data_IF_437320343593
#
_entry.id   IF_437320343593
#
_cell.length_a   1.000
_cell.length_b   1.000
_cell.length_c   1.000
_cell.angle_alpha   90.00
_cell.angle_beta   90.00
_cell.angle_gamma   90.00
#
_symmetry.space_group_name_H-M   'P 1'
#
loop_
_entity.id
_entity.type
_entity.pdbx_description
1 polymer ?
#
# COMPACT_ATOMS: atom_id res chain seq x y z
N UNK A 1 17.75 39.46 -18.34
CA UNK A 1 16.50 39.02 -17.55
C UNK A 1 15.73 39.07 -17.16
N UNK A 2 15.02 40.37 -17.44
CA UNK A 2 13.25 40.62 -16.96
C UNK A 2 12.69 39.26 -18.45
N UNK A 3 12.91 39.44 -19.56
CA UNK A 3 11.49 38.86 -20.57
C UNK A 3 11.69 37.69 -20.07
N UNK A 4 12.61 37.05 -19.83
CA UNK A 4 13.18 35.93 -19.13
C UNK A 4 12.74 35.29 -18.18
N UNK A 5 12.44 36.13 -16.68
CA UNK A 5 11.36 36.16 -15.59
C UNK A 5 10.20 36.43 -15.99
N UNK A 6 9.45 37.38 -16.64
CA UNK A 6 8.29 37.04 -17.17
C UNK A 6 8.09 36.34 -17.82
N UNK A 7 8.64 35.39 -18.90
CA UNK A 7 8.08 34.39 -19.30
C UNK A 7 8.18 32.99 -18.66
N UNK A 8 8.94 33.21 -17.64
CA UNK A 8 9.24 31.74 -16.60
C UNK A 8 7.90 32.30 -16.12
N UNK A 9 7.49 33.21 -15.42
CA UNK A 9 6.37 33.24 -14.44
C UNK A 9 4.91 32.86 -15.06
N UNK A 10 4.77 33.22 -16.41
CA UNK A 10 3.65 33.45 -17.46
C UNK A 10 3.44 32.19 -18.09
N UNK A 11 4.47 31.24 -18.21
CA UNK A 11 4.46 30.25 -18.53
C UNK A 11 4.52 28.77 -17.23
N UNK A 12 5.00 29.14 -15.84
CA UNK A 12 4.54 28.38 -15.01
C UNK A 12 2.86 28.80 -14.59
N UNK A 13 2.26 30.26 -14.95
CA UNK A 13 0.81 30.47 -14.72
C UNK A 13 -0.08 29.62 -15.38
N UNK A 14 0.45 29.47 -17.03
CA UNK A 14 -0.18 28.93 -17.72
C UNK A 14 -0.67 27.24 -17.26
N UNK A 15 0.92 26.98 -17.02
CA UNK A 15 0.86 25.38 -16.83
C UNK A 15 0.08 24.96 -15.48
N UNK A 16 -0.21 26.20 -14.75
CA UNK A 16 -1.10 25.63 -13.60
C UNK A 16 -2.78 26.00 -14.52
N UNK A 17 -2.82 26.29 -14.67
CA UNK A 17 -4.23 26.35 -15.81
C UNK A 17 -4.40 25.43 -16.39
N UNK A 18 -3.61 24.58 -17.67
CA UNK A 18 -3.80 23.80 -17.39
C UNK A 18 -3.92 22.53 -16.83
N UNK A 19 -2.82 22.06 -15.86
CA UNK A 19 -2.97 21.39 -14.30
C UNK A 19 -4.47 21.49 -13.93
N UNK A 20 -5.34 22.62 -13.84
CA UNK A 20 -6.58 22.57 -13.36
C UNK A 20 -7.41 21.99 -13.93
N UNK A 21 -7.51 22.06 -15.87
CA UNK A 21 -8.25 21.20 -16.43
C UNK A 21 -7.93 19.81 -16.54
N UNK A 22 -6.42 19.19 -16.34
CA UNK A 22 -6.13 17.86 -16.29
C UNK A 22 -6.36 17.22 -14.75
N UNK A 23 -6.28 17.76 -13.85
CA UNK A 23 -5.99 17.52 -12.42
C UNK A 23 -8.05 17.05 -12.47
N UNK A 24 -9.17 16.43 -13.29
CA UNK A 24 -9.71 16.46 -13.09
C UNK A 24 -10.41 14.47 -11.98
N UNK A 25 -11.74 14.35 -11.80
CA UNK A 25 -12.26 13.22 -10.53
C UNK A 25 -11.24 11.93 -11.54
N UNK A 26 -10.75 11.84 -12.57
CA UNK A 26 -10.49 10.41 -13.21
C UNK A 26 -8.76 10.49 -13.17
N UNK A 27 -8.20 12.06 -13.49
CA UNK A 27 -6.91 11.96 -12.45
C UNK A 27 -6.79 11.80 -11.27
N UNK A 28 -7.34 11.89 -10.32
CA UNK A 28 -7.12 12.23 -8.96
C UNK A 28 -7.80 10.57 -8.92
N UNK A 29 -8.37 9.50 -9.19
CA UNK A 29 -8.76 8.36 -9.26
C UNK A 29 -7.33 7.69 -9.34
N UNK A 30 -6.84 7.69 -10.30
CA UNK A 30 -5.74 6.94 -10.90
C UNK A 30 -4.51 7.21 -9.80
N UNK A 31 -3.90 8.83 -9.58
CA UNK A 31 -2.69 9.03 -9.18
C UNK A 31 -2.72 9.20 -8.11
N UNK A 32 -4.01 9.07 -7.32
CA UNK A 32 -4.19 9.65 -5.83
C UNK A 32 -4.95 8.39 -4.88
N UNK A 33 -6.49 8.60 -5.91
CA UNK A 33 -7.33 7.75 -4.89
C UNK A 33 -6.59 6.14 -4.72
N UNK A 34 -6.96 5.63 -5.95
CA UNK A 34 -6.56 4.22 -5.71
C UNK A 34 -5.25 4.04 -5.53
N UNK A 35 -4.10 4.48 -5.73
CA UNK A 35 -2.72 4.36 -5.23
C UNK A 35 -2.41 4.38 -3.50
N UNK A 36 -3.71 4.85 -2.89
CA UNK A 36 -3.29 5.46 -1.73
C UNK A 36 -4.71 5.00 -0.86
N UNK A 37 -5.82 3.90 -1.73
CA UNK A 37 -6.66 3.32 -1.16
C UNK A 37 -7.87 4.40 -0.12
N UNK A 38 -8.20 5.54 -0.87
CA UNK A 38 -8.92 6.40 -0.46
C UNK A 38 -10.55 5.98 -0.38
N UNK A 39 -11.23 5.22 0.35
CA UNK A 39 -12.15 4.63 -0.02
C UNK A 39 -13.40 5.55 -0.93
N UNK A 40 -13.14 7.07 -0.42
CA UNK A 40 -14.28 7.75 -0.87
C UNK A 40 -13.27 8.94 -1.43
N UNK A 41 -13.74 9.82 -2.46
CA UNK A 41 -12.88 11.08 -3.07
C UNK A 41 -12.71 11.97 -1.98
N UNK A 42 -11.67 12.27 -1.20
CA UNK A 42 -11.78 13.63 -0.61
C UNK A 42 -12.25 14.82 -1.03
N UNK A 43 -13.31 15.33 0.14
CA UNK A 43 -13.55 16.70 -0.39
C UNK A 43 -13.07 17.95 -1.10
N UNK A 44 -11.31 17.57 -0.65
CA UNK A 44 -10.44 19.06 -1.24
C UNK A 44 -10.10 18.56 -2.46
N UNK A 45 -10.48 17.48 -3.18
CA UNK A 45 -10.28 17.41 -4.57
C UNK A 45 -10.27 18.52 -5.90
N UNK A 46 -11.53 18.85 -5.32
CA UNK A 46 -12.03 19.88 -6.12
C UNK A 46 -11.57 21.41 -5.62
N UNK A 47 -10.67 21.35 -4.87
CA UNK A 47 -10.65 22.78 -3.86
C UNK A 47 -9.26 22.65 -4.51
N UNK A 48 -8.57 21.48 -5.50
CA UNK A 48 -6.99 21.54 -5.64
C UNK A 48 -7.02 22.45 -6.79
N UNK A 49 -7.99 21.84 -7.56
CA UNK A 49 -8.08 22.51 -8.73
C UNK A 49 -8.25 23.80 -9.08
N UNK A 50 -9.29 24.17 -7.98
CA UNK A 50 -9.64 25.99 -7.77
C UNK A 50 -8.19 26.57 -7.59
N UNK A 51 -7.70 25.80 -6.42
CA UNK A 51 -6.29 26.23 -6.09
C UNK A 51 -5.22 26.56 -7.46
N UNK A 52 -5.00 25.70 -8.14
CA UNK A 52 -4.36 25.58 -8.95
C UNK A 52 -4.62 27.18 -10.03
N UNK A 53 -5.68 26.82 -10.47
CA UNK A 53 -6.54 28.00 -11.24
C UNK A 53 -6.27 29.07 -10.80
N UNK A 54 -6.46 29.68 -9.89
CA UNK A 54 -6.26 30.93 -9.12
C UNK A 54 -5.29 31.15 -9.17
N UNK A 55 -3.87 30.06 -8.54
CA UNK A 55 -2.59 30.38 -8.45
C UNK A 55 -2.42 30.81 -9.83
N UNK A 56 -2.85 30.02 -10.76
CA UNK A 56 -2.37 30.11 -12.22
C UNK A 56 -2.84 31.28 -12.86
N UNK A 57 -3.84 31.91 -12.53
CA UNK A 57 -4.35 33.39 -12.97
C UNK A 57 -3.35 34.26 -12.17
N UNK A 58 -3.34 34.33 -10.94
CA UNK A 58 -2.09 35.15 -10.35
C UNK A 58 -1.05 35.44 -10.73
N UNK A 59 -0.16 34.32 -10.93
CA UNK A 59 1.09 33.98 -11.78
C UNK A 59 1.04 34.73 -13.46
N UNK A 60 0.08 34.57 -13.81
CA UNK A 60 -0.38 35.23 -15.29
C UNK A 60 -0.10 36.64 -14.50
N UNK A 61 -1.16 37.31 -14.02
CA UNK A 61 -1.45 38.80 -13.83
C UNK A 61 0.05 39.29 -12.81
N UNK A 62 0.50 38.49 -12.61
CA UNK A 62 1.57 38.93 -11.64
C UNK A 62 2.79 38.72 -12.52
N UNK A 63 3.31 38.15 -13.77
CA UNK A 63 4.22 37.73 -14.39
C UNK A 63 5.01 38.74 -14.97
N UNK A 64 4.73 40.04 -15.22
CA UNK A 64 4.76 41.35 -15.87
C UNK A 64 5.72 42.21 -14.68
N UNK A 65 4.91 42.47 -13.22
CA UNK A 65 5.75 43.10 -12.34
C UNK A 65 6.58 42.12 -11.52
N UNK A 66 6.35 41.16 -11.49
CA UNK A 66 7.80 40.09 -11.53
C UNK A 66 8.81 39.69 -11.30
N UNK A 67 8.64 40.07 -12.93
CA UNK A 67 9.81 40.32 -14.14
C UNK A 67 10.81 41.47 -13.99
N UNK A 68 9.71 42.32 -13.79
CA UNK A 68 10.55 43.88 -13.72
C UNK A 68 11.28 43.65 -12.36
N UNK A 69 10.82 42.96 -11.35
CA UNK A 69 11.65 42.78 -9.65
C UNK A 69 12.66 42.16 -9.55
N UNK A 70 13.09 41.01 -10.51
CA UNK A 70 13.50 40.53 -10.80
C UNK A 70 15.14 40.98 -11.35
N UNK A 71 14.61 41.37 -12.80
CA UNK A 71 15.69 42.20 -13.34
C UNK A 71 16.45 43.44 -12.36
N UNK A 72 15.39 44.07 -11.45
CA UNK A 72 16.19 45.12 -10.55
C UNK A 72 16.47 44.43 -8.97
N UNK A 73 16.86 43.03 -8.62
CA UNK A 73 17.50 42.44 -7.46
C UNK A 73 18.77 42.16 -8.46
N UNK A 74 19.56 42.16 -7.10
CA UNK A 74 20.87 42.46 -6.73
C UNK A 74 21.30 40.76 -6.76
N UNK A 75 22.59 40.15 -6.81
CA UNK A 75 23.03 39.26 -6.63
C UNK A 75 22.73 38.77 -5.29
N UNK A 76 22.89 39.74 -4.23
CA UNK A 76 22.85 39.51 -2.87
C UNK A 76 21.16 39.65 -2.33
N UNK A 77 20.41 40.25 -3.51
CA UNK A 77 18.74 39.97 -2.71
C UNK A 77 18.82 38.29 -3.26
N UNK A 78 19.41 37.84 -4.44
CA UNK A 78 18.98 36.47 -4.86
C UNK A 78 19.86 35.62 -3.81
N UNK A 79 21.18 35.72 -3.30
CA UNK A 79 21.75 34.63 -2.25
C UNK A 79 20.97 34.77 -0.78
N UNK A 80 20.26 36.14 -0.14
CA UNK A 80 19.13 35.92 0.73
C UNK A 80 18.25 34.88 0.70
N UNK A 81 17.75 35.05 -0.51
CA UNK A 81 16.58 34.18 -0.79
C UNK A 81 16.87 32.75 -0.69
N UNK A 82 17.94 32.51 -1.46
CA UNK A 82 18.52 31.23 -1.43
C UNK A 82 18.83 30.69 -0.07
N UNK A 83 19.92 31.52 0.29
CA UNK A 83 19.66 31.07 1.92
C UNK A 83 18.57 30.48 2.89
N UNK A 84 17.87 31.86 2.70
CA UNK A 84 16.19 31.65 3.54
C UNK A 84 16.01 30.21 3.52
N UNK A 85 15.61 29.76 2.03
CA UNK A 85 15.11 28.99 1.52
C UNK A 85 16.45 27.21 2.35
N UNK A 86 17.63 27.25 2.31
CA UNK A 86 17.68 26.22 2.78
C UNK A 86 17.89 26.17 4.00
N UNK A 87 17.78 27.45 5.03
CA UNK A 87 17.86 27.68 6.53
C UNK A 87 16.55 27.03 6.63
N UNK A 88 15.38 27.61 6.06
CA UNK A 88 13.82 26.95 6.29
C UNK A 88 14.16 25.51 6.06
N UNK A 89 15.04 24.63 5.27
CA UNK A 89 15.04 23.34 4.72
C UNK A 89 15.48 22.61 6.08
N UNK A 90 16.73 23.03 6.08
CA UNK A 90 17.76 22.54 7.23
C UNK A 90 16.86 22.88 8.76
N UNK A 91 16.11 23.68 8.81
CA UNK A 91 15.44 24.02 10.03
C UNK A 91 14.24 23.01 10.22
N UNK A 92 13.57 22.34 9.32
CA UNK A 92 12.44 22.06 8.90
C UNK A 92 13.18 20.51 9.22
N UNK A 93 14.47 20.10 8.77
CA UNK A 93 14.36 18.61 9.03
C UNK A 93 15.31 18.40 10.55
N UNK A 94 15.74 19.80 10.78
CA UNK A 94 16.25 19.50 12.62
C UNK A 94 15.11 19.12 13.45
N UNK A 95 13.58 20.13 12.82
CA UNK A 95 12.54 19.90 13.42
C UNK A 95 11.93 18.46 13.84
N UNK A 96 12.19 18.07 12.41
CA UNK A 96 11.48 16.57 12.24
C UNK A 96 12.55 15.75 12.96
N UNK A 97 13.57 15.27 13.05
CA UNK A 97 14.47 14.77 13.76
C UNK A 97 14.82 15.18 15.33
N UNK A 98 13.74 16.01 15.97
CA UNK A 98 14.20 16.08 17.45
C UNK A 98 12.77 16.02 18.04
N UNK A 99 11.94 15.52 16.94
CA UNK A 99 10.38 14.64 17.38
C UNK A 99 10.79 13.03 17.24
N UNK A 100 11.79 12.71 16.79
CA UNK A 100 11.45 11.38 16.11
C UNK A 100 13.01 10.63 17.31
N UNK A 101 12.60 9.67 17.30
CA UNK A 101 13.32 8.71 18.63
C UNK A 101 13.71 7.02 17.76
N UNK A 102 14.30 7.72 16.66
CA UNK A 102 14.98 6.33 15.92
C UNK A 102 14.17 6.60 14.07
N UNK A 103 12.65 6.03 14.73
CA UNK A 103 11.27 5.76 14.00
C UNK A 103 10.84 7.33 13.40
N UNK A 104 10.03 7.32 12.06
CA UNK A 104 9.66 8.33 11.58
C UNK A 104 8.34 8.93 12.33
N UNK A 105 8.02 10.19 12.66
CA UNK A 105 6.85 10.42 13.94
C UNK A 105 5.69 9.46 13.08
N UNK A 106 5.41 10.00 11.78
CA UNK A 106 4.11 9.32 11.06
C UNK A 106 4.14 8.17 10.78
N UNK A 107 5.37 7.24 11.00
CA UNK A 107 4.94 5.66 10.99
C UNK A 107 5.40 5.47 12.39
N UNK A 108 5.34 5.74 13.73
CA UNK A 108 5.55 5.21 15.03
C UNK A 108 4.01 5.01 15.38
N UNK A 109 3.05 5.90 14.65
CA UNK A 109 1.67 5.96 14.97
C UNK A 109 0.77 4.58 14.18
N UNK A 110 1.75 4.01 13.28
CA UNK A 110 0.72 3.20 12.78
C UNK A 110 0.82 1.35 13.38
N UNK A 111 -0.58 0.94 13.62
CA UNK A 111 -0.70 -0.19 14.38
C UNK A 111 0.49 -1.44 14.15
N UNK A 112 0.94 -1.35 13.17
CA UNK A 112 1.96 -2.82 13.29
C UNK A 112 2.85 -2.58 14.12
N UNK A 113 3.84 -1.57 14.50
CA UNK A 113 4.95 -0.65 14.77
C UNK A 113 4.50 -1.52 16.48
N UNK A 114 3.02 -1.23 16.83
CA UNK A 114 2.68 -1.31 18.54
C UNK A 114 3.22 -2.68 19.09
N UNK A 115 3.31 -3.83 18.10
CA UNK A 115 3.10 -5.12 18.50
C UNK A 115 4.29 -5.58 17.52
N UNK A 116 4.91 -5.24 16.36
CA UNK A 116 5.69 -5.80 15.51
C UNK A 116 7.33 -4.47 15.97
N UNK A 117 8.35 -5.21 15.12
CA UNK A 117 9.69 -5.09 14.84
C UNK A 117 10.10 -4.36 13.71
N UNK A 118 11.15 -3.67 13.32
CA UNK A 118 11.58 -3.81 11.87
C UNK A 118 12.59 -4.81 11.50
N UNK A 119 12.71 -5.09 9.99
CA UNK A 119 13.15 -6.33 9.67
C UNK A 119 13.99 -6.15 8.38
N UNK A 120 14.65 -6.38 8.39
CA UNK A 120 16.01 -5.87 7.16
C UNK A 120 14.88 -6.71 5.91
N UNK A 121 14.66 -7.68 5.64
CA UNK A 121 14.17 -8.44 4.75
C UNK A 121 12.43 -7.94 4.78
N UNK A 122 11.81 -7.98 5.23
CA UNK A 122 10.77 -7.53 5.06
C UNK A 122 9.98 -5.69 5.56
N UNK A 123 10.81 -5.20 5.93
CA UNK A 123 11.10 -4.16 6.18
C UNK A 123 10.54 -3.91 7.58
N UNK A 124 9.31 -4.54 7.98
CA UNK A 124 8.91 -5.23 9.64
C UNK A 124 8.22 -6.60 9.61
N UNK A 125 8.24 -6.99 11.22
CA UNK A 125 7.86 -8.35 11.10
C UNK A 125 6.72 -8.20 12.47
N UNK A 126 5.79 -9.16 12.82
CA UNK A 126 5.10 -8.93 14.06
C UNK A 126 5.88 -10.00 14.99
N UNK A 127 5.86 -9.25 16.62
CA UNK A 127 6.61 -10.20 16.93
C UNK A 127 6.14 -11.64 17.83
N UNK A 128 7.12 -12.46 17.62
CA UNK A 128 6.67 -13.92 17.57
C UNK A 128 6.09 -14.04 19.26
N UNK A 129 5.32 -14.95 19.57
CA UNK A 129 5.06 -15.55 20.56
C UNK A 129 4.17 -14.52 21.41
N UNK A 130 3.44 -13.69 21.41
CA UNK A 130 2.93 -12.23 21.56
C UNK A 130 1.64 -12.42 21.39
N UNK A 131 0.60 -12.02 22.14
CA UNK A 131 -0.53 -11.57 22.18
C UNK A 131 -0.26 -10.06 22.30
N UNK A 132 -1.40 -9.52 21.67
CA UNK A 132 -1.21 -8.06 21.66
C UNK A 132 -3.17 -7.14 22.12
N UNK A 133 -3.18 -6.49 23.07
CA UNK A 133 -4.76 -6.38 22.68
C UNK A 133 -4.72 -4.74 22.28
N UNK A 134 -5.88 -4.30 20.87
CA UNK A 134 -5.50 -2.92 20.33
C UNK A 134 -7.14 -3.16 20.23
N UNK A 135 -7.46 -1.39 20.22
CA UNK A 135 -8.85 -0.60 20.14
C UNK A 135 -9.35 0.04 21.32
N UNK A 136 -10.52 0.63 20.87
CA UNK A 136 -11.15 1.36 21.89
C UNK A 136 -11.56 0.00 22.92
N UNK A 137 -11.97 0.61 24.03
CA UNK A 137 -12.69 0.37 25.35
C UNK A 137 -13.62 -1.12 24.91
N UNK A 138 -14.88 -0.32 23.93
CA UNK A 138 -15.64 -0.94 23.59
C UNK A 138 -15.52 -2.34 22.36
N UNK A 139 -14.23 -1.97 21.83
CA UNK A 139 -14.14 -3.07 20.49
C UNK A 139 -12.63 -3.52 20.85
N UNK A 140 -12.19 -4.11 21.69
CA UNK A 140 -10.71 -4.47 22.44
C UNK A 140 -10.57 -6.14 21.37
N UNK A 141 -9.77 -5.90 20.41
CA UNK A 141 -9.36 -7.17 19.34
C UNK A 141 -8.08 -7.50 20.01
N UNK A 142 -7.96 -9.10 20.53
CA UNK A 142 -6.22 -9.59 21.13
C UNK A 142 -5.96 -9.82 19.01
N UNK A 143 -5.04 -9.57 19.23
CA UNK A 143 -3.94 -10.02 17.90
C UNK A 143 -3.31 -10.70 18.71
N UNK A 144 -3.08 -12.56 18.50
CA UNK A 144 -2.48 -13.25 18.93
C UNK A 144 -0.97 -14.03 17.92
N UNK A 145 0.06 -14.08 18.18
CA UNK A 145 0.72 -14.07 17.16
C UNK A 145 1.94 -15.26 17.46
N UNK A 146 1.55 -16.48 17.20
CA UNK A 146 2.15 -17.59 16.90
C UNK A 146 4.00 -17.47 17.01
N UNK A 147 4.53 -18.85 17.53
CA UNK A 147 5.66 -18.83 17.44
C UNK A 147 7.11 -18.41 15.87
N UNK A 148 6.00 -18.89 14.77
CA UNK A 148 6.95 -18.38 13.58
C UNK A 148 6.45 -16.72 13.32
N UNK A 149 5.72 -15.88 13.88
CA UNK A 149 5.57 -14.71 13.91
C UNK A 149 4.49 -14.65 13.19
N UNK A 150 3.71 -15.38 13.09
CA UNK A 150 2.33 -15.39 11.98
C UNK A 150 0.88 -15.04 13.06
N UNK A 151 -0.28 -14.59 12.47
CA UNK A 151 -1.69 -14.29 12.87
C UNK A 151 -2.32 -15.69 13.15
N UNK A 152 -2.47 -15.87 14.65
CA UNK A 152 -3.29 -17.46 14.27
C UNK A 152 -4.00 -16.87 15.63
N UNK A 153 -4.79 -18.41 16.67
CA UNK A 153 -5.40 -18.42 17.41
C UNK A 153 -5.04 -18.15 18.82
N UNK A 154 -3.49 -18.66 18.99
CA UNK A 154 -3.08 -18.45 20.09
C UNK A 154 -1.68 -17.94 20.02
N UNK A 155 -1.33 -17.44 20.83
CA UNK A 155 0.22 -17.18 20.89
C UNK A 155 1.60 -18.19 21.21
N UNK A 156 0.44 -19.50 21.76
CA UNK A 156 1.52 -20.70 21.92
C UNK A 156 1.59 -21.23 20.60
N UNK A 157 2.53 -21.95 20.45
CA UNK A 157 2.65 -23.18 19.70
C UNK A 157 3.32 -22.86 18.28
N UNK A 158 3.57 -22.91 17.12
CA UNK A 158 3.47 -22.90 15.74
C UNK A 158 2.47 -23.93 15.15
N UNK A 159 2.65 -22.96 13.95
CA UNK A 159 2.24 -24.22 12.61
C UNK A 159 2.38 -25.75 12.38
N UNK A 160 1.84 -26.78 12.55
CA UNK A 160 2.91 -28.21 12.15
C UNK A 160 2.90 -28.36 10.55
N UNK A 161 4.08 -28.69 10.45
CA UNK A 161 4.41 -28.85 8.96
C UNK A 161 4.35 -29.49 7.90
N UNK A 162 3.70 -31.14 8.99
CA UNK A 162 3.39 -32.38 8.60
C UNK A 162 2.09 -31.82 7.69
N UNK A 163 0.91 -30.70 8.42
CA UNK A 163 -0.24 -30.91 7.98
C UNK A 163 -0.57 -30.34 6.81
N UNK A 164 -1.78 -30.69 5.75
CA UNK A 164 -2.83 -30.14 5.27
C UNK A 164 -3.12 -28.61 5.23
N UNK A 165 -1.93 -27.46 4.36
CA UNK A 165 -2.47 -26.22 5.13
C UNK A 165 -2.58 -25.47 3.77
N UNK A 166 -3.34 -24.13 4.46
CA UNK A 166 -3.76 -23.04 3.85
C UNK A 166 -2.87 -21.71 4.33
N UNK A 167 -2.30 -21.42 3.23
CA UNK A 167 -1.32 -20.25 3.79
C UNK A 167 -2.08 -18.89 2.90
N UNK A 168 -1.89 -18.09 4.21
CA UNK A 168 -2.77 -16.67 3.59
C UNK A 168 -1.59 -15.70 3.66
N UNK A 169 -1.46 -14.98 2.69
CA UNK A 169 -0.62 -14.00 2.72
C UNK A 169 -1.55 -12.35 2.35
N UNK A 170 -1.23 -11.36 2.40
CA UNK A 170 -1.49 -10.05 1.91
C UNK A 170 -1.28 -8.71 2.74
N UNK A 171 -1.94 -8.34 3.04
CA UNK A 171 -1.96 -7.17 4.00
C UNK A 171 -3.14 -6.86 5.33
N UNK A 172 -3.59 -5.68 5.61
CA UNK A 172 -4.00 -5.58 6.83
C UNK A 172 -5.68 -6.40 6.69
N UNK A 173 -6.10 -6.67 5.62
CA UNK A 173 -7.53 -7.33 5.24
C UNK A 173 -7.08 -8.95 5.65
N UNK A 174 -6.02 -9.25 5.16
CA UNK A 174 -5.91 -10.47 5.40
C UNK A 174 -4.92 -11.08 6.62
N UNK A 175 -4.66 -10.04 7.89
CA UNK A 175 -4.53 -10.17 8.76
C UNK A 175 -5.65 -10.12 9.82
N UNK A 176 -7.07 -9.88 9.24
CA UNK A 176 -8.12 -9.76 9.72
C UNK A 176 -8.19 -8.25 10.70
N UNK A 177 -7.61 -7.25 10.52
CA UNK A 177 -7.25 -5.70 10.99
C UNK A 177 -8.98 -5.27 11.33
N UNK A 178 -9.39 -4.99 12.83
CA UNK A 178 -10.57 -5.15 13.64
C UNK A 178 -10.53 -5.76 13.65
N UNK A 179 -10.39 -7.31 13.81
CA UNK A 179 -11.39 -8.43 13.60
C UNK A 179 -10.77 -9.51 14.44
N UNK A 180 -11.92 -10.07 15.32
CA UNK A 180 -11.16 -11.40 16.09
C UNK A 180 -10.71 -12.39 15.24
N UNK A 181 -10.13 -13.60 16.05
CA UNK A 181 -8.97 -14.49 14.65
C UNK A 181 -10.30 -15.60 14.13
N UNK A 182 -10.99 -16.34 15.24
CA UNK A 182 -12.20 -17.01 14.77
C UNK A 182 -12.69 -16.19 13.94
N UNK A 183 -12.76 -14.97 13.83
CA UNK A 183 -13.98 -14.11 12.83
C UNK A 183 -13.08 -13.85 11.48
N UNK A 184 -12.11 -14.10 11.47
CA UNK A 184 -11.31 -13.51 10.20
C UNK A 184 -11.92 -15.07 9.13
N UNK A 185 -11.37 -14.31 7.54
CA UNK A 185 -11.93 -14.85 6.71
C UNK A 185 -10.89 -16.47 6.85
N UNK A 186 -9.71 -15.78 6.79
CA UNK A 186 -8.95 -16.97 7.13
C UNK A 186 -9.01 -18.31 7.69
N UNK A 187 -9.37 -17.80 9.29
CA UNK A 187 -10.00 -18.60 10.41
C UNK A 187 -10.93 -19.47 9.78
N UNK A 188 -11.85 -18.65 9.61
CA UNK A 188 -13.64 -19.54 8.69
C UNK A 188 -13.14 -20.58 7.65
N UNK A 189 -12.29 -20.10 6.44
CA UNK A 189 -11.98 -21.14 6.03
C UNK A 189 -10.94 -22.47 5.83
N UNK A 190 -10.10 -21.94 7.27
CA UNK A 190 -9.17 -22.96 7.39
C UNK A 190 -10.26 -24.19 7.99
N UNK A 191 -10.88 -23.95 8.64
CA UNK A 191 -12.33 -24.57 9.71
C UNK A 191 -13.27 -25.42 8.20
N UNK A 192 -13.82 -24.59 7.48
CA UNK A 192 -14.39 -25.19 6.45
C UNK A 192 -13.62 -25.95 5.24
N UNK A 193 -12.95 -25.63 5.48
CA UNK A 193 -11.49 -26.45 4.11
C UNK A 193 -11.26 -27.97 4.94
N UNK A 194 -11.16 -27.80 6.35
CA UNK A 194 -10.62 -28.99 7.45
C UNK A 194 -8.87 -28.46 6.79
N UNK A 195 -8.53 -27.10 6.80
CA UNK A 195 -7.00 -27.15 6.65
C UNK A 195 -6.28 -26.33 7.88
N UNK A 196 -4.71 -26.59 8.23
CA UNK A 196 -4.17 -25.52 8.86
C UNK A 196 -4.56 -24.20 8.42
N UNK A 197 -4.59 -23.11 9.31
CA UNK A 197 -4.48 -22.07 8.52
C UNK A 197 -2.89 -21.44 8.94
N UNK A 198 -2.05 -20.80 7.99
CA UNK A 198 -0.93 -20.23 8.04
C UNK A 198 -0.86 -18.75 7.81
N UNK A 199 -1.28 -17.86 8.63
CA UNK A 199 -1.29 -16.61 7.81
C UNK A 199 -0.23 -15.77 8.72
N UNK A 200 0.60 -15.20 7.58
CA UNK A 200 1.60 -15.03 7.48
C UNK A 200 1.52 -13.48 7.11
N UNK A 201 0.00 -12.95 6.41
CA UNK A 201 -0.06 -11.30 6.23
C UNK A 201 0.75 -10.45 7.91
N UNK A 202 0.53 -9.39 7.12
CA UNK A 202 1.05 -7.63 7.91
C UNK A 202 0.51 -6.55 7.57
N UNK A 203 -0.17 -6.25 8.45
CA UNK A 203 -0.83 -4.69 8.07
C UNK A 203 0.51 -3.81 7.29
N UNK A 204 0.27 -3.01 6.30
CA UNK A 204 1.04 -2.13 5.91
C UNK A 204 1.84 -2.78 4.96
N UNK A 205 1.37 -4.14 4.69
CA UNK A 205 2.27 -4.78 3.32
C UNK A 205 2.01 -4.16 2.15
N UNK A 206 3.02 -4.16 1.29
CA UNK A 206 3.35 -4.02 -0.35
C UNK A 206 2.96 -5.70 -0.65
N UNK A 207 2.66 -6.22 -2.47
CA UNK A 207 2.67 -7.50 -3.00
C UNK A 207 4.22 -7.93 -2.62
N UNK A 208 4.94 -6.71 -2.93
CA UNK A 208 6.53 -7.58 -2.71
C UNK A 208 6.83 -8.68 -1.21
N UNK A 209 5.97 -7.88 -0.13
CA UNK A 209 6.50 -8.03 1.60
C UNK A 209 5.66 -9.22 1.66
N UNK A 210 4.41 -9.54 0.63
CA UNK A 210 3.46 -10.39 0.65
C UNK A 210 3.94 -11.69 0.32
N UNK A 211 4.80 -11.48 -1.29
CA UNK A 211 5.25 -12.33 -1.95
C UNK A 211 6.20 -13.12 -0.73
N UNK A 212 6.96 -12.54 0.17
CA UNK A 212 8.39 -12.95 0.76
C UNK A 212 8.19 -13.59 1.76
N UNK A 213 6.79 -13.04 2.15
CA UNK A 213 6.49 -13.87 3.78
C UNK A 213 5.76 -15.23 3.10
N UNK A 214 4.98 -14.95 1.97
CA UNK A 214 4.73 -16.63 1.34
C UNK A 214 5.56 -17.42 1.08
N UNK A 215 7.11 -17.04 0.19
CA UNK A 215 8.07 -17.92 -0.27
C UNK A 215 8.32 -18.53 1.00
N UNK A 216 8.38 -17.86 2.35
CA UNK A 216 9.29 -17.94 3.65
C UNK A 216 8.45 -19.05 4.43
N UNK A 217 6.99 -18.80 4.34
CA UNK A 217 6.16 -20.12 4.83
C UNK A 217 6.10 -21.18 3.57
N UNK A 218 6.06 -21.70 2.82
CA UNK A 218 6.05 -22.75 1.81
C UNK A 218 7.43 -23.42 1.65
N UNK A 219 8.69 -22.69 2.53
CA UNK A 219 9.83 -23.44 2.63
C UNK A 219 9.56 -24.10 3.46
N UNK A 220 9.16 -23.62 4.56
CA UNK A 220 8.73 -24.30 5.98
C UNK A 220 7.53 -25.55 6.15
N UNK A 221 6.72 -25.49 5.02
CA UNK A 221 5.84 -26.13 4.96
C UNK A 221 5.61 -27.62 4.35
N UNK A 222 5.48 -28.82 4.18
CA UNK A 222 5.35 -30.03 3.61
C UNK A 222 4.17 -30.41 2.65
N UNK A 223 3.39 -30.12 3.41
CA UNK A 223 1.83 -29.95 2.22
C UNK A 223 1.04 -28.81 2.43
N UNK A 224 1.52 -27.72 1.81
CA UNK A 224 0.89 -26.61 1.22
C UNK A 224 -0.02 -26.81 0.36
N UNK A 225 -1.35 -26.56 0.58
CA UNK A 225 -2.74 -27.21 -0.58
C UNK A 225 -3.02 -25.86 -1.23
N UNK A 226 -3.57 -25.34 -0.57
CA UNK A 226 -3.93 -23.49 -1.26
C UNK A 226 -3.19 -22.70 -0.88
N UNK A 227 -2.96 -21.41 -1.41
CA UNK A 227 -2.48 -20.08 -0.76
C UNK A 227 -3.34 -18.47 -1.56
N UNK A 228 -4.00 -18.39 -0.33
CA UNK A 228 -4.63 -17.27 -0.42
C UNK A 228 -3.95 -15.92 -0.50
N UNK A 229 -3.68 -15.41 -1.75
CA UNK A 229 -3.00 -13.77 -1.76
C UNK A 229 -4.20 -12.79 -1.69
N UNK A 230 -4.28 -11.48 -0.98
CA UNK A 230 -4.56 -10.78 -0.80
C UNK A 230 -4.30 -9.27 -1.78
N UNK A 231 -5.23 -8.23 -2.34
CA UNK A 231 -4.55 -7.22 -3.15
C UNK A 231 -5.63 -6.26 -3.05
N UNK A 232 -4.93 -5.01 -2.40
CA UNK A 232 -5.61 -4.07 -2.90
C UNK A 232 -4.76 -2.76 -3.28
N UNK A 233 -5.44 -1.64 -3.85
CA UNK A 233 -4.66 -0.72 -4.98
C UNK A 233 -3.35 -0.38 -4.32
N UNK A 234 -3.76 0.22 -3.05
CA UNK A 234 -2.60 0.65 -1.86
C UNK A 234 -1.26 -0.02 -2.16
N UNK A 235 -1.35 -1.43 -2.33
CA UNK A 235 -0.31 -2.13 -2.72
C UNK A 235 0.57 -1.87 -3.44
N UNK A 236 0.11 -0.78 -5.00
CA UNK A 236 0.87 -0.09 -5.63
C UNK A 236 2.28 0.88 -5.07
N UNK A 237 1.73 1.61 -4.19
CA UNK A 237 2.22 2.95 -4.01
C UNK A 237 3.60 1.88 -2.59
N UNK A 238 3.03 0.88 -1.87
CA UNK A 238 3.85 0.59 -1.15
C UNK A 238 5.11 -0.36 -1.76
N UNK A 239 4.88 -0.84 -2.91
CA UNK A 239 5.50 -1.72 -3.57
C UNK A 239 7.17 -0.62 -4.12
N UNK A 240 6.78 0.39 -3.97
CA UNK A 240 7.56 1.45 -4.73
C UNK A 240 8.21 2.16 -3.29
N UNK A 241 8.33 2.35 -1.84
CA UNK A 241 8.41 2.40 -1.03
C UNK A 241 10.09 2.35 -0.83
N UNK A 242 11.20 2.84 -0.51
CA UNK A 242 12.09 3.12 -0.51
C UNK A 242 13.01 3.19 1.09
N UNK A 243 12.07 3.26 2.10
CA UNK A 243 12.34 3.44 3.42
C UNK A 243 12.73 2.05 3.91
N UNK A 244 12.35 0.83 3.33
CA UNK A 244 12.49 -0.12 3.86
C UNK A 244 13.40 -1.45 2.21
N UNK A 245 13.58 -2.42 3.07
CA UNK A 245 14.05 -3.49 2.16
C UNK A 245 12.87 -3.86 0.93
N UNK A 246 12.88 -3.91 -0.12
CA UNK A 246 12.11 -4.05 -1.11
C UNK A 246 12.44 -4.88 -2.55
N UNK A 247 11.30 -5.25 -3.34
CA UNK A 247 11.80 -6.17 -4.45
C UNK A 247 11.67 -5.02 -5.51
N UNK A 248 12.85 -5.23 -6.99
CA UNK A 248 12.74 -4.61 -7.59
C UNK A 248 13.19 -5.34 -8.83
N UNK A 249 12.82 -4.74 -10.10
CA UNK A 249 12.82 -5.66 -11.29
C UNK A 249 14.50 -5.02 -11.87
N UNK A 250 14.89 -5.88 -11.97
CA UNK A 250 16.44 -5.91 -12.90
C UNK A 250 16.61 -6.61 -13.33
N UNK A 251 17.12 -6.46 -14.96
CA UNK A 251 17.28 -7.40 -16.06
C UNK A 251 16.42 -8.18 -16.02
N UNK A 252 14.56 -7.96 -15.88
CA UNK A 252 13.71 -8.68 -15.77
C UNK A 252 13.92 -9.49 -15.03
N UNK A 253 14.17 -9.94 -13.57
CA UNK A 253 14.02 -10.68 -12.43
C UNK A 253 13.95 -9.98 -11.17
N UNK A 254 12.98 -10.34 -10.25
CA UNK A 254 12.86 -10.45 -8.81
C UNK A 254 14.53 -9.65 -8.25
N UNK A 255 14.73 -8.73 -7.61
CA UNK A 255 15.84 -8.81 -6.98
C UNK A 255 15.21 -7.94 -5.86
N UNK A 256 15.66 -9.06 -4.31
CA UNK A 256 15.96 -7.71 -3.54
C UNK A 256 16.79 -6.79 -2.83
N UNK A 257 16.53 -5.61 -2.48
CA UNK A 257 17.57 -4.70 -2.65
C UNK A 257 17.49 -4.18 -0.91
N UNK A 258 18.26 -3.58 -0.52
CA UNK A 258 18.08 -3.25 0.84
C UNK A 258 17.76 -1.77 0.72
N UNK A 259 16.90 -0.74 1.71
CA UNK A 259 16.29 0.55 2.00
C UNK A 259 17.58 1.28 1.74
N UNK A 260 16.99 2.55 0.99
CA UNK A 260 17.51 3.70 0.41
C UNK A 260 18.39 4.88 1.68
N UNK A 261 19.76 3.91 1.69
CA UNK A 261 20.69 4.95 3.25
C UNK A 261 21.39 5.69 2.53
N UNK A 262 21.37 6.79 1.74
CA UNK A 262 22.61 7.82 1.10
C UNK A 262 22.05 8.51 2.02
N UNK A 263 23.11 9.44 1.67
CA UNK A 263 22.87 11.19 2.60
C UNK A 263 21.05 11.60 2.32
N UNK A 264 20.77 11.65 0.68
CA UNK A 264 19.64 12.36 0.45
C UNK A 264 18.39 11.41 0.96
N UNK A 265 18.58 10.07 1.08
CA UNK A 265 17.38 9.06 0.72
C UNK A 265 17.07 9.21 2.95
N UNK A 266 18.49 10.02 3.71
CA UNK A 266 18.22 9.64 5.09
C UNK A 266 17.63 11.27 5.45
N UNK A 267 17.14 12.02 4.43
CA UNK A 267 16.27 12.86 4.87
C UNK A 267 14.98 12.76 4.74
N UNK A 268 14.70 13.00 6.13
CA UNK A 268 13.08 13.26 6.53
C UNK A 268 12.42 13.96 5.37
N UNK A 269 12.57 15.37 5.17
CA UNK A 269 11.76 15.90 4.36
C UNK A 269 11.70 14.83 2.97
N UNK A 270 12.47 14.89 2.43
CA UNK A 270 12.51 13.57 1.35
C UNK A 270 11.51 12.37 2.10
N UNK A 271 11.80 12.15 2.61
CA UNK A 271 11.05 10.48 2.96
C UNK A 271 9.49 10.87 3.10
N UNK A 272 9.55 12.20 3.80
CA UNK A 272 8.05 12.91 3.29
C UNK A 272 7.36 12.46 2.03
N UNK A 273 8.03 13.24 1.28
CA UNK A 273 7.49 13.62 -0.07
C UNK A 273 7.83 12.40 -1.19
N UNK A 274 8.58 11.46 -0.97
CA UNK A 274 8.26 9.87 -1.79
C UNK A 274 7.66 9.24 -0.92
N UNK A 275 8.12 8.90 0.27
CA UNK A 275 7.58 7.67 0.99
C UNK A 275 5.95 7.95 1.66
N UNK A 276 5.67 9.00 1.85
CA UNK A 276 4.18 9.49 2.70
C UNK A 276 3.25 10.45 1.68
N UNK A 277 3.81 10.91 0.71
CA UNK A 277 2.78 11.81 -0.10
C UNK A 277 1.99 11.16 -1.14
N UNK A 278 0.29 11.20 -0.78
CA UNK A 278 -0.65 10.36 -1.70
C UNK A 278 -0.71 10.57 -3.23
N UNK A 279 0.39 10.50 -3.99
CA UNK A 279 0.61 10.62 -4.81
C UNK A 279 1.44 9.69 -5.75
N UNK A 280 1.19 9.02 -7.20
CA UNK A 280 2.36 8.69 -7.80
C UNK A 280 1.79 9.33 -8.99
N UNK A 281 3.34 9.60 -9.97
CA UNK A 281 3.39 9.79 -11.32
C UNK A 281 3.13 8.78 -12.09
N UNK A 282 2.65 9.58 -13.63
CA UNK A 282 2.38 8.39 -14.64
C UNK A 282 3.52 6.98 -14.44
N UNK A 283 5.14 7.87 -14.39
CA UNK A 283 6.08 6.75 -14.56
C UNK A 283 6.04 5.88 -13.34
N UNK A 284 5.87 6.69 -12.11
CA UNK A 284 5.66 6.11 -11.00
C UNK A 284 4.79 4.53 -10.79
N UNK A 285 3.53 4.76 -11.28
CA UNK A 285 2.67 3.66 -11.68
C UNK A 285 2.65 2.97 -12.31
N UNK A 286 3.15 3.12 -13.98
CA UNK A 286 3.65 2.43 -14.67
C UNK A 286 4.92 1.19 -14.01
N UNK A 287 5.62 1.87 -13.25
CA UNK A 287 7.25 1.13 -13.44
C UNK A 287 6.35 -0.38 -11.39
N UNK A 288 5.55 0.64 -10.94
CA UNK A 288 4.91 -0.34 -9.92
C UNK A 288 3.78 -1.46 -10.26
N UNK A 289 3.19 -0.72 -11.50
CA UNK A 289 2.41 -1.77 -11.89
C UNK A 289 3.41 -3.11 -12.53
N UNK A 290 4.16 -2.35 -13.25
CA UNK A 290 5.39 -3.69 -13.97
C UNK A 290 5.71 -4.53 -12.77
N UNK A 291 6.27 -3.97 -11.72
CA UNK A 291 7.03 -4.48 -10.45
C UNK A 291 5.68 -5.65 -10.01
N UNK A 292 4.51 -5.24 -9.52
CA UNK A 292 3.68 -6.32 -9.26
C UNK A 292 3.17 -7.07 -9.72
N UNK A 293 2.98 -6.94 -11.17
CA UNK A 293 2.68 -7.75 -12.04
C UNK A 293 3.79 -9.14 -12.27
N UNK A 294 4.67 -8.71 -12.39
CA UNK A 294 5.87 -9.88 -11.90
C UNK A 294 6.32 -10.11 -10.55
N UNK A 295 6.08 -9.37 -9.36
CA UNK A 295 5.53 -10.23 -8.17
C UNK A 295 4.57 -11.18 -8.06
N UNK A 296 3.22 -10.85 -8.49
CA UNK A 296 1.97 -11.77 -8.38
C UNK A 296 2.16 -13.00 -9.45
N UNK A 297 2.56 -12.70 -10.55
CA UNK A 297 3.39 -13.91 -11.39
C UNK A 297 4.41 -15.28 -10.15
N UNK A 298 5.04 -14.34 -9.72
CA UNK A 298 6.36 -15.49 -9.10
C UNK A 298 5.64 -15.80 -7.90
N UNK A 299 4.48 -15.12 -7.07
CA UNK A 299 3.82 -15.25 -6.02
C UNK A 299 3.14 -17.03 -6.59
N UNK A 300 2.31 -16.28 -7.85
CA UNK A 300 1.79 -17.88 -8.19
C UNK A 300 2.48 -19.30 -8.89
N UNK A 301 3.76 -18.98 -9.06
CA UNK A 301 4.67 -19.89 -9.61
C UNK A 301 4.95 -20.49 -8.31
N UNK A 302 5.93 -19.90 -6.88
CA UNK A 302 6.10 -20.31 -6.41
C UNK A 302 5.30 -21.33 -4.92
N UNK A 303 3.69 -20.95 -5.13
CA UNK A 303 2.64 -21.66 -4.87
C UNK A 303 2.47 -22.84 -5.46
N UNK A 304 2.59 -22.69 -7.00
CA UNK A 304 2.73 -24.11 -7.81
C UNK A 304 3.81 -25.01 -7.50
N UNK A 305 4.75 -24.52 -7.19
CA UNK A 305 6.42 -25.53 -7.40
C UNK A 305 6.35 -25.86 -6.06
N UNK A 306 5.89 -25.53 -4.98
CA UNK A 306 5.46 -26.34 -3.25
C UNK A 306 4.11 -27.43 -3.44
N UNK A 307 3.21 -27.54 -4.76
CA UNK A 307 2.58 -28.38 -4.85
C UNK A 307 0.84 -27.47 -3.88
N UNK A 308 1.08 -26.02 -4.36
CA UNK A 308 0.11 -25.41 -3.27
C UNK A 308 -1.05 -24.76 -4.85
N UNK A 309 -2.14 -24.85 -4.64
CA UNK A 309 -3.03 -24.36 -5.71
C UNK A 309 -3.05 -22.43 -5.66
N UNK A 310 -3.01 -21.68 -6.15
CA UNK A 310 -2.75 -19.96 -5.73
C UNK A 310 -4.24 -18.87 -6.10
N UNK A 311 -4.57 -18.47 -5.40
CA UNK A 311 -5.67 -18.12 -5.43
C UNK A 311 -5.38 -16.13 -4.88
N UNK A 312 -5.87 -14.93 -5.78
CA UNK A 312 -5.77 -13.84 -5.52
C UNK A 312 -6.65 -13.53 -4.91
N UNK A 313 -6.72 -13.20 -4.12
CA UNK A 313 -8.40 -11.52 -3.43
C UNK A 313 -8.32 -10.41 -3.64
N UNK A 314 -9.40 -9.94 -4.44
CA UNK A 314 -9.28 -8.30 -4.59
C UNK A 314 -10.23 -8.16 -3.99
N UNK A 315 -10.12 -7.37 -2.90
CA UNK A 315 -10.87 -6.15 -2.07
C UNK A 315 -11.63 -4.77 -2.82
N UNK A 316 -12.80 -5.03 -3.22
CA UNK A 316 -13.52 -3.63 -3.97
C UNK A 316 -14.76 -3.01 -2.83
N UNK A 317 -14.57 -1.71 -2.81
CA UNK A 317 -15.65 -1.05 -1.71
C UNK A 317 -16.85 -1.00 -2.65
N UNK A 318 -18.01 -1.16 -2.20
CA UNK A 318 -19.15 -0.92 -3.23
C UNK A 318 -20.52 -1.85 -3.13
N UNK A 319 -21.27 -1.18 -4.27
CA UNK A 319 -22.28 -2.64 -4.35
C UNK A 319 -21.30 -3.90 -5.60
N UNK A 320 -22.23 -4.77 -5.15
CA UNK A 320 -21.84 -6.01 -6.69
C UNK A 320 -21.73 -5.64 -7.60
N UNK A 321 -20.61 -6.09 -8.64
CA UNK A 321 -20.69 -5.41 -9.97
C UNK A 321 -19.83 -6.47 -11.08
N UNK A 322 -19.89 -6.14 -11.97
CA UNK A 322 -18.61 -6.73 -12.93
C UNK A 322 -17.77 -5.76 -13.40
N UNK A 323 -16.86 -6.96 -12.82
CA UNK A 323 -15.28 -6.25 -13.89
C UNK A 323 -15.25 -4.82 -14.37
N UNK A 324 -15.77 -4.12 -15.25
CA UNK A 324 -15.66 -3.36 -16.21
C UNK A 324 -16.44 -2.06 -15.01
N UNK A 325 -16.73 -2.36 -14.49
CA UNK A 325 -17.80 -1.09 -13.46
C UNK A 325 -16.72 -0.81 -11.66
N UNK A 326 -15.70 -1.56 -11.84
CA UNK A 326 -14.69 -1.05 -10.67
C UNK A 326 -14.02 0.16 -11.14
N UNK A 327 -13.74 1.00 -10.52
CA UNK A 327 -12.79 2.12 -10.25
C UNK A 327 -11.07 1.64 -10.55
N UNK A 328 -10.96 0.26 -9.92
CA UNK A 328 -9.51 -0.30 -9.90
C UNK A 328 -9.67 -1.54 -11.23
N UNK A 329 -10.56 -1.51 -12.32
CA UNK A 329 -11.12 -2.33 -13.59
C UNK A 329 -9.57 -2.49 -14.24
N UNK A 330 -8.76 -1.58 -14.43
CA UNK A 330 -7.64 -1.35 -15.32
C UNK A 330 -6.64 -2.42 -14.81
N UNK A 331 -6.37 -1.52 -13.47
CA UNK A 331 -5.46 -2.30 -12.55
C UNK A 331 -5.61 -3.57 -12.19
N UNK A 332 -6.61 -4.12 -12.23
CA UNK A 332 -7.20 -5.72 -11.96
C UNK A 332 -6.40 -6.08 -13.39
N UNK A 333 -7.41 -5.79 -14.41
CA UNK A 333 -7.15 -6.42 -15.99
C UNK A 333 -5.57 -6.14 -16.48
N UNK A 334 -4.63 -5.11 -15.90
CA UNK A 334 -3.58 -5.19 -16.29
C UNK A 334 -2.77 -6.12 -15.37
N UNK A 335 -3.07 -6.58 -14.07
CA UNK A 335 -2.33 -7.62 -12.72
C UNK A 335 -2.71 -8.88 -13.04
N UNK A 336 -4.23 -9.05 -13.46
CA UNK A 336 -4.74 -10.44 -13.38
C UNK A 336 -5.51 -10.97 -14.11
N UNK A 337 -6.03 -10.31 -15.22
CA UNK A 337 -6.65 -10.66 -16.80
C UNK A 337 -5.77 -11.10 -17.51
N UNK A 338 -4.75 -9.86 -17.81
CA UNK A 338 -3.37 -10.16 -19.08
C UNK A 338 -2.70 -10.97 -18.53
N UNK A 339 -2.38 -11.15 -17.06
CA UNK A 339 -1.14 -12.20 -16.34
C UNK A 339 -2.09 -13.60 -16.75
N UNK A 340 -3.14 -13.48 -16.92
CA UNK A 340 -3.68 -15.48 -16.78
C UNK A 340 -4.06 -15.94 -15.32
N UNK A 341 -3.37 -15.03 -14.06
CA UNK A 341 -3.57 -15.06 -12.73
C UNK A 341 -5.23 -15.10 -12.18
N UNK A 342 -5.17 -16.60 -11.22
CA UNK A 342 -6.26 -17.19 -10.59
C UNK A 342 -6.52 -16.30 -9.67
N UNK A 343 -7.83 -15.32 -9.79
CA UNK A 343 -7.85 -14.52 -8.61
C UNK A 343 -9.96 -14.36 -8.67
N UNK A 344 -10.34 -13.74 -7.68
CA UNK A 344 -11.50 -13.71 -7.08
C UNK A 344 -11.57 -11.80 -6.80
N UNK A 345 -12.34 -11.69 -7.53
CA UNK A 345 -12.86 -9.78 -7.05
C UNK A 345 -13.88 -10.19 -5.51
N UNK A 346 -14.13 -9.50 -4.90
CA UNK A 346 -14.90 -9.00 -3.40
C UNK A 346 -15.47 -7.72 -3.41
N UNK A 347 -16.31 -7.77 -3.61
CA UNK A 347 -17.33 -6.42 -2.95
C UNK A 347 -18.00 -6.10 -1.91
N UNK A 348 -16.74 -5.33 -0.90
CA UNK A 348 -17.52 -4.96 0.07
C UNK A 348 -18.23 -3.97 0.62
N UNK A 349 -19.61 -3.67 1.08
CA UNK A 349 -20.81 -2.98 1.00
C UNK A 349 -20.25 -1.88 1.85
N UNK A 350 -20.01 -0.86 2.01
CA UNK A 350 -20.13 0.33 2.83
C UNK A 350 -20.68 -0.08 4.50
N UNK A 351 -21.84 -0.80 4.46
CA UNK A 351 -22.62 -1.22 5.58
C UNK A 351 -21.79 -2.19 6.46
N UNK A 352 -21.15 -2.84 5.93
CA UNK A 352 -20.11 -3.85 6.44
C UNK A 352 -18.63 -3.80 6.34
N UNK A 353 -18.55 -2.28 6.48
CA UNK A 353 -17.10 -1.95 7.12
C UNK A 353 -17.26 -1.03 8.27
N UNK A 354 -16.01 -1.63 9.13
CA UNK A 354 -15.45 -1.22 10.18
C UNK A 354 -16.06 0.64 10.60
N UNK A 355 -17.05 0.74 10.92
CA UNK A 355 -16.85 2.67 11.13
C UNK A 355 -15.59 3.33 11.43
N UNK A 356 -15.32 4.45 10.74
CA UNK A 356 -14.31 4.97 11.07
C UNK A 356 -13.11 4.65 10.01
N UNK A 357 -12.77 3.36 10.21
CA UNK A 357 -11.54 2.93 9.64
C UNK A 357 -11.89 1.96 8.44
N UNK A 358 -12.64 1.76 7.42
CA UNK A 358 -13.03 1.68 6.57
C UNK A 358 -12.42 0.05 5.93
N UNK A 359 -11.81 -1.14 6.91
CA UNK A 359 -12.01 -2.38 6.59
C UNK A 359 -13.19 -2.96 7.14
N UNK A 360 -13.04 -4.33 5.96
CA UNK A 360 -14.35 -5.38 6.02
C UNK A 360 -14.12 -5.69 7.67
N UNK A 361 -15.59 -5.13 8.13
CA UNK A 361 -16.28 -5.57 9.46
C UNK A 361 -16.41 -7.63 9.51
N UNK A 362 -16.43 -8.51 10.70
CA UNK A 362 -16.82 -9.78 10.72
C UNK A 362 -18.56 -9.78 10.09
N UNK A 363 -19.14 -9.35 9.69
CA UNK A 363 -20.20 -9.90 8.85
C UNK A 363 -19.30 -9.62 7.42
N UNK A 364 -18.46 -9.48 6.70
CA UNK A 364 -18.16 -9.01 5.39
C UNK A 364 -16.77 -10.51 5.59
N UNK A 365 -16.17 -10.03 6.60
CA UNK A 365 -15.12 -11.57 6.31
C UNK A 365 -16.31 -12.96 6.60
N UNK A 366 -17.08 -13.12 7.07
CA UNK A 366 -18.05 -13.98 7.19
C UNK A 366 -18.22 -14.88 6.26
N UNK A 367 -18.69 -13.51 5.21
CA UNK A 367 -19.62 -13.56 3.69
C UNK A 367 -18.13 -14.16 2.47
N UNK A 368 -16.66 -13.68 3.13
CA UNK A 368 -15.46 -13.70 2.25
C UNK A 368 -15.59 -14.71 2.38
N UNK A 369 -15.46 -15.31 3.71
CA UNK A 369 -14.70 -16.85 3.89
C UNK A 369 -15.69 -17.92 3.30
N UNK A 370 -16.77 -17.91 3.07
CA UNK A 370 -17.99 -18.09 2.39
C UNK A 370 -17.94 -18.53 1.09
N UNK A 371 -17.55 -17.78 0.38
CA UNK A 371 -17.70 -17.00 -1.06
C UNK A 371 -16.01 -17.77 -1.95
N UNK A 372 -14.97 -17.66 -1.14
CA UNK A 372 -13.92 -18.03 -1.47
C UNK A 372 -13.73 -19.68 -1.17
N UNK A 373 -14.04 -19.81 0.49
CA UNK A 373 -14.00 -21.80 0.33
C UNK A 373 -14.97 -22.14 -0.89
N UNK A 374 -15.92 -21.91 -1.06
CA UNK A 374 -17.05 -21.91 -2.29
C UNK A 374 -16.12 -22.43 -3.90
N UNK A 375 -15.72 -21.63 -3.78
CA UNK A 375 -14.33 -21.34 -4.83
C UNK A 375 -13.44 -22.21 -5.13
N UNK A 376 -12.51 -22.27 -4.03
CA UNK A 376 -11.79 -23.15 -3.73
C UNK A 376 -12.28 -24.51 -3.88
N UNK A 377 -12.91 -24.90 -2.82
CA UNK A 377 -13.66 -26.47 -3.34
C UNK A 377 -13.66 -27.05 -4.87
N UNK A 378 -14.53 -26.13 -5.33
CA UNK A 378 -14.61 -26.25 -6.85
C UNK A 378 -13.70 -26.51 -7.84
N UNK A 379 -12.14 -25.78 -7.25
CA UNK A 379 -11.20 -26.01 -8.08
C UNK A 379 -10.37 -27.60 -7.65
N UNK A 380 -10.50 -27.73 -5.95
CA UNK A 380 -9.75 -28.54 -5.56
C UNK A 380 -10.80 -30.33 -6.22
N UNK A 381 -11.94 -30.34 -6.44
CA UNK A 381 -12.67 -31.10 -7.25
C UNK A 381 -12.59 -31.38 -8.61
N UNK A 382 -11.48 -30.62 -9.29
CA UNK A 382 -11.00 -30.71 -10.38
C UNK A 382 -9.48 -30.96 -10.57
N UNK A 383 -8.72 -31.27 -9.55
CA UNK A 383 -7.29 -31.24 -9.21
C UNK A 383 -7.38 -32.76 -9.18
N UNK A 384 -8.54 -33.59 -8.63
CA UNK A 384 -8.32 -35.24 -8.28
C UNK A 384 -9.08 -35.74 -9.26
#
# INVERSE_FOLDING_TARGET
>A
MRWIATTVCAACGAALLVAARVLDGRWFERHVLLPWYYPWAPAWVSDTRIAAAVCGLVLLALAWPLGRGVARSSLAGWLRISLAVVLALATSEVVLRLKEHGTAYWRSLKLEFRFGREDPRFGWVLLPSRTTVLGPNERRIAYAIDAWGDRAASDAGAPDPELPSLVVSGESIAVGHGVPYEQTFAAQMGKDLGLQVVNVACGGYGSDQAYLRLEDALERLKRPVLTVTTFVPVMLSRNVQDYRGRLVLRDGALALVPPARRFLAALRLRDLFVNELPYMSEADLRESMQLTAAVLRETARTARAHGAEPLFVIFSIGAERALDGHAEASIVSALFVEQNLPFAIIDVHPAELIVGDGHPGPEAHHRIAKVLAGALRARLSRAQ
#
